data_IF_114261717082
#
_entry.id   IF_114261717082
#
_cell.length_a   1.000
_cell.length_b   1.000
_cell.length_c   1.000
_cell.angle_alpha   90.00
_cell.angle_beta   90.00
_cell.angle_gamma   90.00
#
_symmetry.space_group_name_H-M   'P 1'
#
loop_
_entity.id
_entity.type
_entity.pdbx_description
1 polymer ?
#
# COMPACT_ATOMS: atom_id res chain seq x y z
N UNK A 1 31.09 -22.16 29.81
CA UNK A 1 30.14 -20.78 30.77
C UNK A 1 29.68 -19.72 30.01
N UNK A 2 28.23 -19.77 28.85
CA UNK A 2 28.24 -18.08 28.42
C UNK A 2 27.32 -17.32 29.42
N UNK A 3 27.61 -16.05 29.47
CA UNK A 3 26.84 -14.60 30.53
C UNK A 3 26.14 -14.27 29.31
N UNK A 4 25.06 -13.99 29.63
CA UNK A 4 24.00 -13.42 29.15
C UNK A 4 23.67 -12.20 29.56
N UNK A 5 24.01 -11.19 29.59
CA UNK A 5 23.53 -9.62 30.00
C UNK A 5 22.07 -9.32 30.38
N UNK A 6 22.36 -9.02 31.69
CA UNK A 6 21.13 -8.48 32.15
C UNK A 6 20.06 -7.28 31.67
N UNK A 7 20.62 -6.49 30.95
CA UNK A 7 20.07 -5.48 30.44
C UNK A 7 20.26 -5.92 28.58
N UNK A 8 18.72 -5.92 27.98
CA UNK A 8 19.11 -6.03 26.73
C UNK A 8 19.59 -4.48 26.31
N UNK A 9 20.26 -3.90 25.09
CA UNK A 9 20.34 -2.61 24.17
C UNK A 9 18.97 -1.94 24.42
N UNK A 10 17.97 -2.98 23.90
CA UNK A 10 16.49 -2.41 23.40
C UNK A 10 16.00 -1.54 24.92
N UNK A 11 16.65 -2.25 26.10
CA UNK A 11 16.04 -1.33 27.28
C UNK A 11 16.28 0.20 27.28
N UNK A 12 17.88 0.65 27.16
CA UNK A 12 17.91 2.10 27.24
C UNK A 12 17.82 2.90 25.64
N UNK A 13 18.29 1.91 23.97
CA UNK A 13 18.13 2.28 22.52
C UNK A 13 16.99 2.28 22.39
N UNK A 14 15.65 2.76 22.81
CA UNK A 14 14.77 2.73 21.98
C UNK A 14 15.13 2.77 20.45
N UNK A 15 14.97 2.08 19.34
CA UNK A 15 15.34 2.14 18.15
C UNK A 15 13.74 3.04 17.45
N UNK A 16 13.95 4.32 17.99
CA UNK A 16 13.34 5.66 17.45
C UNK A 16 13.36 5.40 15.82
N UNK A 17 12.88 4.39 15.10
CA UNK A 17 12.87 5.06 13.83
C UNK A 17 12.37 6.20 13.53
N UNK A 18 12.75 7.05 12.58
CA UNK A 18 12.32 8.06 11.73
C UNK A 18 10.50 7.48 11.07
N UNK A 19 9.43 8.77 11.22
CA UNK A 19 8.26 7.92 10.82
C UNK A 19 8.30 8.28 9.27
N UNK A 20 8.55 7.09 8.45
CA UNK A 20 8.28 7.31 7.06
C UNK A 20 7.53 8.04 6.22
N UNK A 21 7.57 8.75 5.68
CA UNK A 21 6.17 9.13 4.59
C UNK A 21 5.70 8.16 3.97
N UNK A 22 4.09 8.86 4.11
CA UNK A 22 3.26 7.59 3.85
C UNK A 22 3.30 6.70 1.92
N UNK A 23 3.68 7.44 1.12
CA UNK A 23 4.43 7.11 0.21
C UNK A 23 5.62 6.07 -0.25
N UNK A 24 6.15 6.16 1.16
CA UNK A 24 7.49 4.93 1.28
C UNK A 24 7.11 3.77 2.50
N UNK A 25 6.04 3.95 2.98
CA UNK A 25 5.65 3.01 3.34
C UNK A 25 5.21 1.81 2.67
N UNK A 26 5.59 0.62 2.92
CA UNK A 26 5.44 -0.66 2.88
C UNK A 26 4.37 -1.54 3.44
N UNK A 27 4.29 -2.51 2.96
CA UNK A 27 3.25 -3.78 3.36
C UNK A 27 2.26 -3.20 3.98
N UNK A 28 1.21 -2.33 3.19
CA UNK A 28 0.09 -1.68 3.50
C UNK A 28 -0.71 -2.06 2.89
N UNK A 29 -2.27 -1.75 3.48
CA UNK A 29 -3.47 -2.28 2.56
C UNK A 29 -3.44 -0.66 2.47
N UNK A 30 -3.80 -0.32 1.45
CA UNK A 30 -4.38 1.10 0.52
C UNK A 30 -5.60 1.02 -0.29
N UNK A 31 -5.88 2.43 -0.29
CA UNK A 31 -7.53 2.65 -0.60
C UNK A 31 -6.90 4.16 -1.69
N UNK A 32 -7.76 4.02 -3.23
CA UNK A 32 -7.46 5.61 -4.22
C UNK A 32 -9.14 5.24 -4.36
N UNK A 33 -9.79 6.29 -4.33
CA UNK A 33 -10.79 6.94 -4.41
C UNK A 33 -10.75 7.57 -5.91
N UNK A 34 -12.13 6.99 -6.84
CA UNK A 34 -12.11 7.72 -8.07
C UNK A 34 -12.59 9.27 -7.92
N UNK A 35 -12.47 10.35 -8.67
CA UNK A 35 -12.95 11.63 -8.67
C UNK A 35 -14.28 11.56 -9.18
N UNK A 36 -14.69 11.16 -10.34
CA UNK A 36 -15.71 11.09 -10.84
C UNK A 36 -16.71 10.45 -9.86
N UNK A 37 -16.69 9.37 -9.42
CA UNK A 37 -17.92 8.69 -8.51
C UNK A 37 -17.48 8.44 -7.23
N UNK A 38 -18.28 7.72 -6.56
CA UNK A 38 -18.53 7.28 -5.18
C UNK A 38 -17.66 5.86 -5.23
N UNK A 39 -16.73 5.66 -6.68
CA UNK A 39 -16.11 4.03 -6.07
C UNK A 39 -15.17 4.05 -5.55
N UNK A 40 -14.08 3.40 -5.54
CA UNK A 40 -13.00 3.47 -4.55
C UNK A 40 -12.39 2.03 -5.19
N UNK A 41 -11.28 1.87 -5.31
CA UNK A 41 -10.07 0.44 -5.17
C UNK A 41 -9.39 0.57 -3.84
N UNK A 42 -9.98 -0.43 -3.27
CA UNK A 42 -8.79 -1.12 -2.13
C UNK A 42 -7.60 -2.26 -2.69
N UNK A 43 -6.76 -1.96 -2.38
CA UNK A 43 -5.50 -2.92 -2.39
C UNK A 43 -4.38 -2.90 -1.60
N UNK A 44 -3.93 -4.69 -1.29
CA UNK A 44 -2.83 -4.61 -0.87
C UNK A 44 -1.66 -4.46 -1.52
N UNK A 45 0.18 -3.95 -0.54
CA UNK A 45 1.01 -4.49 -1.39
C UNK A 45 1.95 -4.78 -0.28
N UNK A 46 3.28 -5.45 -0.73
CA UNK A 46 4.43 -5.35 0.04
C UNK A 46 5.59 -4.69 -0.27
N UNK A 47 5.52 -4.03 -1.21
CA UNK A 47 6.06 -3.34 -1.95
C UNK A 47 6.27 -1.77 -1.19
N UNK A 48 6.84 -0.52 -1.46
CA UNK A 48 6.44 0.25 -1.04
C UNK A 48 5.67 1.24 -1.97
N UNK A 49 4.50 2.07 -1.04
CA UNK A 49 3.45 2.32 -1.82
C UNK A 49 3.46 3.32 -3.09
N UNK A 50 4.84 4.34 -3.50
CA UNK A 50 4.76 4.43 -4.70
C UNK A 50 5.02 3.70 -5.28
N UNK A 51 6.46 3.23 -5.57
CA UNK A 51 6.45 1.59 -6.79
C UNK A 51 4.50 1.16 -6.85
N UNK A 52 4.15 0.92 -6.29
CA UNK A 52 2.99 -0.07 -6.53
C UNK A 52 1.65 1.45 -7.01
N UNK A 53 1.88 2.33 -7.34
CA UNK A 53 1.01 3.38 -7.33
C UNK A 53 1.32 3.72 -9.32
N UNK A 54 3.09 3.77 -9.34
CA UNK A 54 3.39 3.90 -10.18
C UNK A 54 3.44 2.49 -11.23
N UNK A 55 3.54 1.79 -10.96
CA UNK A 55 3.10 0.15 -11.57
C UNK A 55 1.84 0.75 -11.96
N UNK A 56 0.91 0.90 -11.16
CA UNK A 56 -0.93 0.89 -11.84
C UNK A 56 -0.88 2.34 -12.81
N UNK A 57 0.09 3.15 -12.43
CA UNK A 57 0.24 4.31 -13.82
C UNK A 57 0.90 3.64 -15.36
N UNK A 58 2.34 3.18 -14.91
CA UNK A 58 2.41 2.67 -16.25
C UNK A 58 1.27 1.49 -16.96
N UNK A 59 0.96 0.66 -15.74
CA UNK A 59 -0.42 -0.21 -16.44
C UNK A 59 -0.90 0.10 -17.04
N UNK A 60 -1.83 1.24 -17.09
CA UNK A 60 -2.69 1.97 -17.89
C UNK A 60 -2.60 2.60 -19.21
N UNK A 61 -1.27 3.06 -18.84
CA UNK A 61 0.13 4.07 -20.38
C UNK A 61 0.17 2.74 -21.13
N UNK A 62 0.38 1.40 -20.68
CA UNK A 62 0.15 0.16 -21.56
C UNK A 62 -0.71 -0.28 -22.13
N UNK A 63 -0.65 -0.38 -23.25
CA UNK A 63 -1.52 -1.14 -23.94
C UNK A 63 -2.05 -2.43 -24.39
N UNK A 64 -2.35 -2.97 -23.09
CA UNK A 64 -1.93 -4.66 -22.25
C UNK A 64 -3.96 -4.70 -22.95
N UNK A 65 -3.61 -6.43 -23.24
CA UNK A 65 -4.63 -6.49 -23.24
C UNK A 65 -6.04 -7.51 -21.80
N UNK A 66 -4.86 -7.54 -20.99
CA UNK A 66 -5.03 -7.49 -19.56
C UNK A 66 -4.84 -6.26 -18.72
N UNK A 67 -6.29 -5.99 -18.66
CA UNK A 67 -6.96 -4.66 -17.83
C UNK A 67 -6.64 -5.21 -15.90
N UNK A 68 -6.02 -3.94 -15.06
CA UNK A 68 -6.23 -4.06 -13.71
C UNK A 68 -7.67 -3.61 -13.66
N UNK A 69 -8.13 -4.14 -12.67
CA UNK A 69 -9.59 -3.21 -11.88
C UNK A 69 -9.59 -1.83 -12.32
N UNK A 70 -8.78 -0.84 -11.81
CA UNK A 70 -8.59 0.35 -11.89
C UNK A 70 -8.02 1.03 -13.36
N UNK A 71 -7.83 0.26 -14.47
CA UNK A 71 -7.86 0.06 -16.12
C UNK A 71 -8.88 0.05 -16.51
N UNK A 72 -9.99 -1.16 -15.81
CA UNK A 72 -10.94 -1.12 -16.92
C UNK A 72 -11.87 -0.26 -15.97
N UNK A 73 -12.41 0.23 -14.99
CA UNK A 73 -12.86 1.51 -14.68
C UNK A 73 -12.97 2.33 -15.22
N UNK A 74 -11.66 2.65 -15.57
CA UNK A 74 -11.18 4.03 -16.59
C UNK A 74 -11.72 4.19 -17.38
N UNK A 75 -11.31 2.65 -18.35
CA UNK A 75 -11.53 2.81 -19.78
C UNK A 75 -12.94 2.63 -19.93
N UNK A 76 -13.71 1.69 -19.36
CA UNK A 76 -15.45 2.06 -19.43
C UNK A 76 -15.89 2.80 -19.42
N UNK A 77 -15.64 3.88 -17.94
CA UNK A 77 -16.45 5.09 -17.83
C UNK A 77 -15.79 6.17 -17.83
N UNK A 78 -14.63 6.15 -18.57
CA UNK A 78 -14.26 7.74 -18.96
C UNK A 78 -13.34 7.99 -17.36
N UNK A 79 -13.49 7.59 -16.20
CA UNK A 79 -13.20 8.28 -15.37
C UNK A 79 -11.69 8.19 -14.98
N UNK A 80 -10.95 9.32 -13.69
CA UNK A 80 -9.80 9.17 -13.41
C UNK A 80 -9.67 8.93 -11.97
N UNK A 81 -8.59 7.48 -11.22
CA UNK A 81 -8.50 7.92 -9.57
C UNK A 81 -7.89 9.65 -9.22
N UNK A 82 -7.45 9.54 -7.79
CA UNK A 82 -6.62 10.46 -7.23
C UNK A 82 -5.46 9.76 -6.44
N UNK A 83 -4.51 9.64 -7.82
CA UNK A 83 -3.54 9.41 -7.44
C UNK A 83 -2.39 10.17 -6.46
N UNK A 84 -2.39 11.34 -6.33
CA UNK A 84 -2.25 12.31 -4.89
C UNK A 84 -2.40 12.18 -3.73
N UNK A 85 -3.73 11.24 -3.68
CA UNK A 85 -4.65 11.33 -2.08
C UNK A 85 -4.85 9.68 -1.91
N UNK A 86 -3.67 8.94 -1.61
CA UNK A 86 -3.85 7.38 -1.41
C UNK A 86 -4.08 7.50 0.06
N UNK A 87 -4.94 6.40 0.55
CA UNK A 87 -5.31 6.50 1.57
C UNK A 87 -5.07 4.94 2.26
N UNK A 88 -3.93 4.86 2.98
CA UNK A 88 -3.56 3.69 3.70
C UNK A 88 -4.63 3.56 4.81
N UNK A 89 -5.14 2.11 5.00
CA UNK A 89 -5.69 1.70 5.59
C UNK A 89 -5.58 1.00 6.35
N UNK A 90 -4.55 0.08 6.29
CA UNK A 90 -4.20 -0.65 7.36
C UNK A 90 -2.30 -1.21 6.83
N UNK A 91 -1.57 -1.36 7.81
CA UNK A 91 -0.47 -2.19 8.04
C UNK A 91 0.07 -3.03 8.52
N UNK A 92 0.11 -3.54 7.60
CA UNK A 92 0.83 -5.65 7.92
C UNK A 92 1.65 -6.12 7.11
N UNK A 93 2.94 -6.73 8.35
CA UNK A 93 3.69 -7.16 7.46
C UNK A 93 3.91 -8.88 7.14
N UNK A 94 3.03 -9.41 7.70
CA UNK A 94 2.68 -11.03 7.59
C UNK A 94 1.47 -10.85 6.37
N UNK A 95 1.96 -11.53 5.61
CA UNK A 95 1.15 -11.72 4.29
C UNK A 95 -0.64 -12.14 4.12
N UNK A 96 -0.59 -13.14 5.27
CA UNK A 96 -1.38 -14.02 4.92
C UNK A 96 -2.60 -12.98 6.28
N UNK A 97 -2.19 -12.19 6.94
CA UNK A 97 -3.09 -11.06 7.92
C UNK A 97 -3.09 -9.93 6.56
N UNK A 98 -2.46 -9.59 6.04
CA UNK A 98 -2.23 -8.22 4.97
C UNK A 98 -3.58 -8.55 3.77
N UNK A 99 -3.62 -10.20 3.07
CA UNK A 99 -4.84 -10.52 2.32
C UNK A 99 -5.93 -10.58 3.40
N UNK A 100 -6.06 -10.98 4.37
CA UNK A 100 -7.84 -10.70 4.74
C UNK A 100 -7.78 -9.13 5.62
N UNK A 101 -6.68 -8.56 6.10
CA UNK A 101 -6.79 -6.92 5.99
C UNK A 101 -7.90 -6.42 4.98
N UNK A 102 -6.95 -6.78 3.50
CA UNK A 102 -7.79 -6.28 2.64
C UNK A 102 -8.98 -6.32 2.22
N UNK A 103 -9.35 -8.11 2.33
CA UNK A 103 -10.72 -8.48 2.70
C UNK A 103 -11.89 -7.17 3.19
N UNK A 104 -11.39 -7.19 4.37
CA UNK A 104 -12.30 -6.72 5.65
C UNK A 104 -12.32 -4.95 4.98
N UNK A 105 -11.60 -4.40 4.44
CA UNK A 105 -11.95 -3.05 3.69
C UNK A 105 -12.78 -3.08 2.66
#
# INVERSE_FOLDING_TARGET
MAYRGINKLNRFIKIQKDVLPRSSQSNVVYKIDCKDCDASYVGQTGRCLKTRINEHKNHINRNTTQHSVITQHRIDLGHDFNWDKVHILDKEQILHKRLLSEMIH
#
